data_IF_874266505204
#
_entry.id   IF_874266505204
#
_cell.length_a   1.000
_cell.length_b   1.000
_cell.length_c   1.000
_cell.angle_alpha   90.00
_cell.angle_beta   90.00
_cell.angle_gamma   90.00
#
_symmetry.space_group_name_H-M   'P 1'
#
loop_
_entity.id
_entity.type
_entity.pdbx_description
1 polymer ?
#
# COMPACT_ATOMS: atom_id res chain seq x y z
N UNK A 1 -19.43 30.94 -5.56
CA UNK A 1 -18.89 29.50 -4.85
C UNK A 1 -18.58 28.89 -6.50
N UNK A 2 -17.95 27.77 -6.28
CA UNK A 2 -17.84 27.19 -7.60
C UNK A 2 -19.08 26.07 -7.53
N UNK A 3 -19.54 25.72 -9.11
CA UNK A 3 -20.65 24.63 -9.10
C UNK A 3 -20.17 23.38 -8.89
N UNK A 4 -20.56 22.21 -8.82
CA UNK A 4 -20.71 20.53 -8.11
C UNK A 4 -19.46 20.26 -9.60
N UNK A 5 -20.04 20.67 -10.90
CA UNK A 5 -19.27 20.34 -12.36
C UNK A 5 -18.19 21.05 -12.47
N UNK A 6 -18.23 22.42 -12.01
CA UNK A 6 -17.00 23.12 -12.05
C UNK A 6 -15.93 22.19 -11.02
N UNK A 7 -16.26 21.84 -9.79
CA UNK A 7 -15.48 21.61 -8.56
C UNK A 7 -14.74 19.52 -9.41
N UNK A 8 -15.75 19.08 -10.22
CA UNK A 8 -15.52 17.70 -10.60
C UNK A 8 -14.58 18.30 -11.96
N UNK A 9 -14.46 19.21 -12.63
CA UNK A 9 -13.91 19.48 -13.89
C UNK A 9 -12.36 19.71 -13.61
N UNK A 10 -12.00 20.71 -12.69
CA UNK A 10 -11.15 21.07 -12.13
C UNK A 10 -10.52 20.02 -12.05
N UNK A 11 -11.25 18.99 -11.01
CA UNK A 11 -10.51 17.66 -10.46
C UNK A 11 -10.34 16.68 -11.56
N UNK A 12 -11.08 16.51 -12.63
CA UNK A 12 -10.37 15.84 -13.51
C UNK A 12 -9.19 16.45 -14.40
N UNK A 13 -9.23 17.35 -14.73
CA UNK A 13 -7.84 18.35 -15.42
C UNK A 13 -6.79 18.19 -14.71
N UNK A 14 -6.77 18.18 -12.88
CA UNK A 14 -5.48 18.56 -12.46
C UNK A 14 -5.09 17.15 -11.97
N UNK A 15 -5.95 16.19 -12.16
CA UNK A 15 -5.41 14.57 -11.60
C UNK A 15 -5.28 14.11 -12.99
N UNK A 16 -5.37 14.32 -14.29
CA UNK A 16 -5.51 13.76 -15.50
C UNK A 16 -4.06 13.84 -15.94
N UNK A 17 -3.12 15.06 -15.46
CA UNK A 17 -2.16 15.06 -16.37
C UNK A 17 -0.86 14.49 -15.70
N UNK A 18 0.10 13.97 -15.87
CA UNK A 18 0.95 13.38 -14.94
C UNK A 18 1.23 13.96 -14.22
N UNK A 19 2.20 14.45 -12.54
CA UNK A 19 2.47 15.32 -11.53
C UNK A 19 4.20 15.63 -12.38
N UNK A 20 4.32 17.04 -12.68
CA UNK A 20 5.58 17.34 -13.37
C UNK A 20 6.66 17.66 -12.36
N UNK A 21 7.10 16.12 -11.95
CA UNK A 21 7.99 15.06 -10.47
C UNK A 21 9.23 15.74 -11.56
N UNK A 22 10.24 15.86 -10.76
CA UNK A 22 11.59 15.68 -10.79
C UNK A 22 12.18 14.14 -11.82
N UNK A 23 13.22 14.04 -12.01
CA UNK A 23 13.68 12.85 -12.06
C UNK A 23 14.26 11.75 -11.78
N UNK A 24 14.49 12.66 -9.92
CA UNK A 24 14.78 11.96 -8.96
C UNK A 24 13.23 11.55 -8.43
N UNK A 25 12.36 12.54 -8.28
CA UNK A 25 11.21 12.32 -7.41
C UNK A 25 10.30 11.26 -8.46
N UNK A 26 10.43 11.12 -9.40
CA UNK A 26 9.76 10.37 -10.48
C UNK A 26 10.02 8.39 -10.42
N UNK A 27 12.03 8.75 -10.04
CA UNK A 27 12.52 7.55 -10.20
C UNK A 27 12.37 7.04 -8.24
N UNK A 28 12.02 7.92 -7.48
CA UNK A 28 11.44 7.19 -5.88
C UNK A 28 9.62 6.99 -6.26
N UNK A 29 9.25 7.58 -6.59
CA UNK A 29 7.57 7.24 -6.65
C UNK A 29 7.64 6.23 -7.91
N UNK A 30 8.11 5.60 -8.93
CA UNK A 30 8.40 4.53 -9.63
C UNK A 30 8.86 2.82 -8.59
N UNK A 31 9.51 3.51 -7.70
CA UNK A 31 9.96 2.45 -6.84
C UNK A 31 9.30 2.12 -5.91
N UNK A 32 7.98 2.79 -5.12
CA UNK A 32 7.53 2.68 -4.32
C UNK A 32 6.57 1.71 -4.90
N UNK A 33 6.07 2.03 -6.23
CA UNK A 33 5.13 1.11 -7.29
C UNK A 33 5.48 -0.52 -7.47
N UNK A 34 6.88 -0.45 -7.38
CA UNK A 34 7.68 -1.41 -7.96
C UNK A 34 6.94 -2.61 -6.37
N UNK A 35 7.66 -1.56 -5.30
CA UNK A 35 7.91 -2.91 -3.55
C UNK A 35 6.11 -3.04 -3.72
N UNK A 36 5.30 -1.96 -4.02
CA UNK A 36 3.74 -3.02 -4.13
C UNK A 36 3.67 -3.81 -4.86
N UNK A 37 3.85 -3.80 -6.02
CA UNK A 37 3.95 -5.28 -6.94
C UNK A 37 4.85 -6.31 -6.25
N UNK A 38 5.53 -6.02 -6.15
CA UNK A 38 6.31 -6.92 -5.53
C UNK A 38 5.98 -7.92 -4.04
N UNK A 39 5.08 -6.98 -3.22
CA UNK A 39 4.39 -7.48 -2.26
C UNK A 39 3.25 -8.26 -2.61
N UNK A 40 2.50 -7.80 -3.97
CA UNK A 40 0.98 -8.23 -4.52
C UNK A 40 0.97 -9.89 -5.04
N UNK A 41 2.75 -9.81 -5.51
CA UNK A 41 3.04 -10.79 -6.65
C UNK A 41 3.44 -12.10 -5.34
N UNK A 42 4.02 -11.33 -4.59
CA UNK A 42 4.68 -12.87 -3.58
C UNK A 42 3.66 -12.97 -2.67
N UNK A 43 2.79 -11.92 -2.29
CA UNK A 43 1.29 -12.47 -1.42
C UNK A 43 0.77 -13.80 -2.07
N UNK A 44 0.49 -13.20 -3.88
CA UNK A 44 -0.23 -14.43 -4.77
C UNK A 44 0.39 -15.48 -4.98
N UNK A 45 1.65 -15.69 -5.08
CA UNK A 45 2.63 -16.63 -5.20
C UNK A 45 2.76 -17.85 -4.02
N UNK A 46 2.39 -17.12 -2.86
CA UNK A 46 2.11 -17.62 -1.70
C UNK A 46 0.60 -17.94 -0.96
N UNK A 47 -0.46 -17.42 -1.88
CA UNK A 47 -1.45 -16.99 -1.24
C UNK A 47 -1.80 -17.72 -0.07
N UNK A 48 -1.54 -19.37 0.34
CA UNK A 48 -2.19 -19.67 1.23
C UNK A 48 -1.39 -19.71 2.83
N UNK A 49 -0.23 -19.11 2.15
CA UNK A 49 0.90 -19.11 3.32
C UNK A 49 0.32 -17.73 3.89
N UNK A 50 0.23 -16.82 3.45
CA UNK A 50 -0.19 -15.24 3.44
C UNK A 50 -1.58 -15.16 4.34
N UNK A 51 -2.12 -15.95 3.71
CA UNK A 51 -3.84 -16.22 4.40
C UNK A 51 -3.49 -17.05 5.89
N UNK A 52 -2.44 -17.48 5.92
CA UNK A 52 -2.90 -18.11 7.17
C UNK A 52 -1.71 -17.52 7.74
N UNK A 53 -0.23 -16.57 7.68
CA UNK A 53 0.02 -15.29 8.61
C UNK A 53 -1.17 -14.29 8.97
N UNK A 54 -1.67 -14.17 7.94
CA UNK A 54 -3.08 -12.83 8.13
C UNK A 54 -4.15 -13.58 9.62
N UNK A 55 -4.14 -15.12 9.45
CA UNK A 55 -4.80 -15.52 10.35
C UNK A 55 -4.29 -15.61 11.78
N UNK A 56 -3.17 -15.76 11.67
CA UNK A 56 -1.89 -15.63 12.78
C UNK A 56 -2.11 -14.20 13.30
N UNK A 57 -2.36 -12.92 12.43
CA UNK A 57 -2.22 -12.05 12.87
C UNK A 57 -3.32 -11.70 13.74
N UNK A 58 -4.53 -12.18 14.36
CA UNK A 58 -5.73 -12.13 14.42
C UNK A 58 -6.72 -11.66 14.01
N UNK A 59 -7.03 -11.71 12.43
CA UNK A 59 -7.98 -11.23 11.78
C UNK A 59 -8.94 -12.72 11.02
N UNK A 60 -9.35 -13.38 12.66
CA UNK A 60 -10.09 -14.93 12.65
C UNK A 60 -11.29 -15.02 11.58
N UNK A 61 -12.08 -13.71 11.59
CA UNK A 61 -13.36 -13.83 10.51
C UNK A 61 -13.41 -14.00 9.46
N UNK A 62 -12.31 -13.55 8.60
CA UNK A 62 -12.09 -13.67 7.29
C UNK A 62 -10.76 -13.69 6.23
N UNK A 63 -9.72 -14.84 6.57
CA UNK A 63 -8.33 -14.16 6.42
C UNK A 63 -8.41 -14.40 5.10
N UNK A 64 -9.18 -14.89 3.67
CA UNK A 64 -9.07 -15.03 2.50
C UNK A 64 -9.64 -13.71 1.89
N UNK A 65 -11.03 -12.87 2.24
CA UNK A 65 -11.01 -12.08 1.89
C UNK A 65 -10.14 -10.89 2.52
N UNK A 66 -9.45 -10.81 3.68
CA UNK A 66 -8.84 -9.45 3.80
C UNK A 66 -7.54 -9.87 2.70
N UNK A 67 -6.60 -11.07 2.62
CA UNK A 67 -5.98 -11.89 1.50
C UNK A 67 -6.16 -11.05 0.46
N UNK A 68 -7.51 -11.14 -0.25
CA UNK A 68 -7.55 -10.77 -1.62
C UNK A 68 -7.86 -8.86 -1.32
N UNK A 69 -8.48 -8.78 -0.45
CA UNK A 69 -8.41 -7.04 -0.70
C UNK A 69 -7.36 -6.64 -0.38
N UNK A 70 -6.42 -6.77 0.53
CA UNK A 70 -4.76 -6.24 -0.01
C UNK A 70 -3.78 -6.88 -0.74
N UNK A 71 -4.28 -7.93 -1.90
CA UNK A 71 -3.56 -7.69 -2.62
C UNK A 71 -4.26 -6.56 -3.95
N UNK A 72 -5.19 -6.85 -3.58
CA UNK A 72 -6.04 -5.90 -4.79
C UNK A 72 -5.68 -4.47 -4.75
N UNK A 73 -5.24 -3.92 -3.33
CA UNK A 73 -5.48 -2.76 -2.94
C UNK A 73 -3.56 -2.26 -3.48
N UNK A 74 -3.24 -3.48 -3.13
CA UNK A 74 -1.45 -3.32 -3.41
C UNK A 74 -1.26 -2.76 -4.83
N UNK A 75 -1.95 -3.85 -5.98
CA UNK A 75 -1.52 -3.90 -7.04
C UNK A 75 -2.15 -2.61 -7.92
N UNK A 76 -3.65 -2.11 -7.13
CA UNK A 76 -3.97 -0.55 -7.70
C UNK A 76 -3.16 0.39 -7.15
N UNK A 77 -2.74 0.39 -5.85
CA UNK A 77 -1.85 1.61 -5.31
C UNK A 77 -0.84 1.60 -6.38
N UNK A 78 0.21 0.50 -6.50
CA UNK A 78 1.38 0.48 -7.71
C UNK A 78 0.86 1.54 -8.88
N UNK A 79 -0.68 1.02 -9.98
CA UNK A 79 -0.99 1.74 -10.78
C UNK A 79 -0.37 3.30 -10.60
N UNK A 80 -1.22 3.83 -9.41
CA UNK A 80 -0.93 5.22 -8.92
C UNK A 80 0.42 5.82 -9.50
N UNK A 81 1.49 5.42 -8.65
CA UNK A 81 2.54 5.62 -8.78
C UNK A 81 3.42 4.92 -9.94
N UNK A 82 3.06 4.67 -10.60
CA UNK A 82 3.77 3.87 -12.64
C UNK A 82 3.15 5.48 -13.08
N UNK A 83 4.82 5.81 -14.00
CA UNK A 83 4.40 7.11 -15.08
C UNK A 83 3.69 7.13 -16.22
N UNK A 84 2.31 6.66 -15.94
CA UNK A 84 1.65 5.94 -17.15
C UNK A 84 1.11 7.36 -17.04
N UNK A 85 0.08 7.76 -18.21
CA UNK A 85 -1.50 8.51 -18.33
C UNK A 85 -2.53 7.80 -17.75
N UNK A 86 -2.49 7.91 -16.31
CA UNK A 86 -4.15 7.68 -16.28
C UNK A 86 -5.07 8.36 -15.97
N UNK A 87 -6.24 8.16 -15.52
CA UNK A 87 -7.37 9.06 -15.62
C UNK A 87 -7.77 9.34 -13.85
N UNK A 88 -7.44 10.47 -13.71
CA UNK A 88 -7.67 11.20 -12.67
C UNK A 88 -8.02 10.88 -11.31
N UNK A 89 -9.15 10.20 -11.78
CA UNK A 89 -10.30 9.24 -10.61
C UNK A 89 -9.52 7.39 -10.75
N UNK A 90 -8.70 7.70 -11.02
CA UNK A 90 -7.98 6.04 -11.28
C UNK A 90 -7.11 6.32 -10.26
N UNK A 91 -5.80 7.29 -10.33
CA UNK A 91 -4.83 8.16 -9.85
C UNK A 91 -5.26 8.53 -8.02
N UNK A 92 -6.56 9.29 -7.61
CA UNK A 92 -7.32 9.34 -6.77
C UNK A 92 -7.54 8.30 -6.06
N UNK A 93 -8.06 7.20 -6.39
CA UNK A 93 -8.11 5.89 -5.76
C UNK A 93 -7.25 5.16 -5.47
N UNK A 94 -6.04 4.97 -6.62
CA UNK A 94 -4.68 4.33 -6.17
C UNK A 94 -4.20 4.86 -4.93
N UNK A 95 -4.13 6.51 -4.81
CA UNK A 95 -3.33 7.16 -3.63
C UNK A 95 -4.19 6.24 -2.27
N UNK A 96 -5.78 6.08 -2.40
CA UNK A 96 -6.45 5.53 -1.35
C UNK A 96 -5.79 4.19 -1.00
N UNK A 97 -6.11 3.49 -2.32
CA UNK A 97 -5.84 2.06 -1.82
C UNK A 97 -4.05 2.09 -1.25
N UNK A 98 -3.25 2.75 -1.86
CA UNK A 98 -1.65 2.89 -1.26
C UNK A 98 -1.97 3.19 0.39
N UNK A 99 -2.67 4.42 1.04
CA UNK A 99 -2.70 4.70 1.45
C UNK A 99 -3.05 3.82 2.61
N UNK A 100 -4.44 2.94 2.31
CA UNK A 100 -5.21 1.95 3.17
C UNK A 100 -3.90 0.62 3.17
N UNK A 101 -3.50 0.62 2.23
CA UNK A 101 -2.07 -1.23 2.15
C UNK A 101 -1.29 -0.62 2.95
N UNK A 102 -0.68 0.29 2.84
CA UNK A 102 0.65 0.59 3.87
C UNK A 102 0.09 1.33 5.49
N UNK A 103 -1.03 1.52 5.60
CA UNK A 103 -1.62 1.76 6.67
C UNK A 103 -2.21 0.30 7.52
N UNK A 104 -2.85 -0.55 6.69
CA UNK A 104 -3.20 -1.68 7.74
C UNK A 104 -1.38 -1.98 8.03
N UNK A 105 -0.81 -2.73 7.11
CA UNK A 105 0.46 -2.78 7.30
C UNK A 105 0.97 -2.52 8.80
N UNK A 106 0.94 -0.67 8.87
CA UNK A 106 1.40 -0.29 9.77
C UNK A 106 0.38 -0.88 11.43
N UNK A 107 -0.16 -0.36 11.10
CA UNK A 107 -1.38 -0.86 12.28
C UNK A 107 -1.38 -2.07 12.49
N UNK A 108 -1.64 -3.21 11.70
CA UNK A 108 -1.17 -4.25 12.11
C UNK A 108 0.33 -4.66 12.76
N UNK A 109 1.25 -4.48 12.54
CA UNK A 109 2.68 -4.37 12.45
C UNK A 109 2.78 -3.80 14.23
N UNK A 110 2.23 -2.75 14.37
CA UNK A 110 2.10 -2.38 15.90
C UNK A 110 0.93 -3.16 16.61
N UNK A 111 0.07 -3.68 16.27
CA UNK A 111 -1.24 -4.45 17.38
C UNK A 111 0.34 -5.55 17.40
N UNK A 112 0.10 -6.46 16.66
CA UNK A 112 1.28 -7.88 16.92
C UNK A 112 2.40 -7.55 17.61
N UNK A 113 2.79 -6.33 18.00
CA UNK A 113 4.15 -5.71 18.42
C UNK A 113 3.51 -5.15 20.33
N UNK A 114 2.56 -4.51 20.00
CA UNK A 114 1.80 -3.72 21.52
C UNK A 114 1.23 -5.21 22.14
N UNK A 115 0.29 -5.74 21.38
CA UNK A 115 -0.84 -6.86 22.18
C UNK A 115 0.23 -8.59 22.53
N UNK A 116 1.65 -8.17 22.33
CA UNK A 116 2.54 -9.69 23.30
C UNK A 116 2.59 -10.62 22.69
N UNK A 117 2.20 -11.09 21.16
CA UNK A 117 2.46 -11.84 20.04
C UNK A 117 3.79 -11.23 19.14
N UNK A 118 4.21 -10.56 19.24
CA UNK A 118 5.23 -9.98 18.74
C UNK A 118 6.21 -11.47 19.25
N UNK A 119 7.39 -12.22 18.34
CA UNK A 119 8.00 -12.96 18.30
C UNK A 119 7.39 -14.21 18.58
N UNK A 120 5.83 -14.50 18.56
CA UNK A 120 5.24 -15.84 18.12
C UNK A 120 4.86 -16.10 17.03
N UNK A 121 4.66 -15.35 16.33
CA UNK A 121 4.16 -15.35 14.80
C UNK A 121 5.73 -15.77 14.01
N UNK A 122 6.10 -16.42 12.90
CA UNK A 122 6.75 -17.10 12.44
C UNK A 122 7.25 -15.57 11.10
N UNK A 123 6.47 -15.52 10.50
CA UNK A 123 5.84 -14.34 9.35
C UNK A 123 5.51 -12.91 9.72
N UNK A 124 5.12 -11.85 9.29
CA UNK A 124 4.56 -10.84 9.36
C UNK A 124 3.57 -10.90 7.96
N UNK A 125 3.67 -11.45 7.11
CA UNK A 125 3.03 -11.55 5.77
C UNK A 125 3.17 -10.80 4.89
N UNK A 126 4.09 -9.38 4.85
CA UNK A 126 4.64 -8.50 3.74
C UNK A 126 4.84 -9.17 2.66
N UNK A 127 5.43 -10.10 2.39
CA UNK A 127 6.35 -10.62 1.32
C UNK A 127 5.09 -12.14 1.20
N UNK A 128 4.56 -12.41 1.47
CA UNK A 128 4.24 -13.81 2.00
C UNK A 128 5.36 -14.61 2.17
N UNK A 129 5.13 -15.59 1.57
CA UNK A 129 6.19 -16.93 2.47
C UNK A 129 7.56 -16.36 1.78
N UNK A 130 7.67 -15.67 1.15
CA UNK A 130 9.22 -15.55 0.50
C UNK A 130 10.37 -14.77 1.32
N UNK A 131 9.98 -14.01 1.92
CA UNK A 131 10.26 -12.82 2.70
C UNK A 131 9.88 -13.11 4.19
N UNK A 132 10.11 -14.24 4.59
CA UNK A 132 9.89 -14.69 6.41
C UNK A 132 10.69 -13.22 7.24
N UNK A 133 9.45 -12.45 7.94
CA UNK A 133 9.95 -11.87 8.57
C UNK A 133 9.48 -12.20 10.19
N UNK A 134 10.03 -12.29 11.30
CA UNK A 134 8.92 -12.09 12.49
C UNK A 134 8.92 -10.88 12.87
N UNK A 135 7.79 -10.55 13.10
CA UNK A 135 6.72 -9.25 13.78
C UNK A 135 8.20 -8.73 15.25
N UNK A 136 8.37 -7.61 15.12
CA UNK A 136 8.95 -6.94 15.62
C UNK A 136 9.02 -5.35 15.55
N UNK A 137 9.46 -4.39 16.55
CA UNK A 137 9.75 -2.80 16.45
C UNK A 137 10.54 -2.89 15.25
N UNK A 138 11.41 -3.42 14.54
CA UNK A 138 12.61 -3.59 13.07
C UNK A 138 10.55 -3.70 11.87
N UNK A 139 9.87 -4.39 12.05
CA UNK A 139 8.64 -4.86 11.45
C UNK A 139 7.95 -3.62 11.24
N UNK A 140 7.74 -2.55 12.81
CA UNK A 140 6.65 -1.32 12.40
C UNK A 140 7.36 -0.22 12.08
N UNK A 141 8.79 -0.11 12.03
CA UNK A 141 9.93 0.78 11.98
C UNK A 141 9.98 0.31 9.73
N UNK A 142 9.54 -0.83 9.35
CA UNK A 142 9.90 -0.89 8.06
C UNK A 142 7.78 -0.34 7.30
N UNK A 143 7.18 -0.93 8.15
CA UNK A 143 5.69 -0.34 7.90
C UNK A 143 5.93 1.51 8.12
N UNK A 144 6.11 1.85 8.99
CA UNK A 144 6.45 3.29 9.12
C UNK A 144 6.89 3.78 8.12
N UNK A 145 7.98 3.85 7.84
CA UNK A 145 8.67 4.16 6.94
C UNK A 145 7.50 3.98 4.95
N UNK A 146 7.18 2.67 4.62
CA UNK A 146 6.63 2.56 3.56
C UNK A 146 5.43 3.87 3.66
N UNK A 147 4.52 3.38 4.84
CA UNK A 147 3.26 4.15 5.13
C UNK A 147 4.26 6.42 5.11
N UNK A 148 5.37 6.83 5.72
CA UNK A 148 5.26 7.72 5.54
C UNK A 148 6.30 8.12 4.06
N UNK A 149 6.57 7.06 2.83
CA UNK A 149 6.97 7.42 1.50
C UNK A 149 5.94 7.13 0.77
N UNK A 150 4.34 6.35 1.11
CA UNK A 150 3.33 6.58 0.42
C UNK A 150 2.57 8.38 0.09
N UNK A 151 2.41 8.85 1.98
CA UNK A 151 2.13 10.03 1.91
C UNK A 151 3.39 11.19 1.17
N UNK A 152 4.06 10.98 1.25
CA UNK A 152 5.59 11.72 0.69
C UNK A 152 4.87 11.95 -0.94
N UNK A 153 4.81 10.37 -1.76
CA UNK A 153 4.96 10.71 -2.80
C UNK A 153 3.57 11.03 -3.39
N UNK A 154 2.44 10.95 -2.32
CA UNK A 154 1.01 11.34 -2.60
C UNK A 154 1.10 12.93 -2.74
N UNK A 155 1.89 13.53 -1.79
CA UNK A 155 2.17 15.35 -1.46
C UNK A 155 2.78 15.58 -2.70
N UNK A 156 3.81 14.94 -3.17
CA UNK A 156 4.95 14.97 -4.69
C UNK A 156 3.61 14.96 -5.62
N UNK A 157 2.93 14.00 -5.75
CA UNK A 157 2.03 14.10 -7.09
C UNK A 157 1.01 14.79 -6.88
N UNK A 158 0.20 15.52 -5.90
CA UNK A 158 -0.63 16.48 -6.11
C UNK A 158 -0.15 17.74 -6.46
N UNK A 159 0.77 18.32 -6.88
CA UNK A 159 1.45 19.67 -7.78
C UNK A 159 1.26 19.58 -9.17
#
# INVERSE_FOLDING_TARGET
>A
MRTAEQQLKDWSETFANPPKLSQYDSWLTSLLAVVFLAMAILQVASFNDFKSALGGLGIANSPETWAFILVVAEVWAALGFLKVRLHGLIRFFSGVFAVFAAGFWFVESLQVVAGTTAGQLANNGFFGKYLTQQPGWWTVLEASVLLFWVVYSLRLSKR
#
